data_IF_029956975364
#
_entry.id   IF_029956975364
#
_cell.length_a   1.000
_cell.length_b   1.000
_cell.length_c   1.000
_cell.angle_alpha   90.00
_cell.angle_beta   90.00
_cell.angle_gamma   90.00
#
_symmetry.space_group_name_H-M   'P 1'
#
loop_
_entity.id
_entity.type
_entity.pdbx_description
1 polymer ?
#
# COMPACT_ATOMS: atom_id res chain seq x y z
N UNK A 1 2.67 -34.71 -3.46
CA UNK A 1 2.35 -33.14 -3.73
C UNK A 1 3.41 -32.63 -4.43
N UNK A 2 3.35 -32.31 -5.68
CA UNK A 2 4.40 -31.65 -6.30
C UNK A 2 4.81 -30.38 -6.08
N UNK A 3 5.49 -30.13 -5.08
CA UNK A 3 6.54 -28.60 -5.10
C UNK A 3 6.61 -27.96 -6.47
N UNK A 4 6.21 -27.08 -6.68
CA UNK A 4 5.97 -25.95 -8.13
C UNK A 4 7.00 -25.02 -7.55
N UNK A 5 7.79 -25.06 -7.70
CA UNK A 5 8.83 -23.69 -7.50
C UNK A 5 8.20 -22.09 -8.18
N UNK A 6 7.39 -22.23 -9.01
CA UNK A 6 6.86 -20.90 -9.92
C UNK A 6 5.59 -20.32 -8.39
N UNK A 7 5.34 -21.44 -7.70
CA UNK A 7 3.96 -20.02 -6.94
C UNK A 7 4.51 -19.30 -5.45
N UNK A 8 5.93 -19.63 -5.56
CA UNK A 8 6.56 -19.11 -4.10
C UNK A 8 7.68 -17.80 -4.89
N UNK A 9 7.79 -17.72 -6.59
CA UNK A 9 8.64 -16.60 -6.43
C UNK A 9 8.38 -15.20 -6.47
N UNK A 10 9.52 -14.60 -6.15
CA UNK A 10 9.57 -13.39 -5.48
C UNK A 10 8.47 -12.80 -4.30
N UNK A 11 8.27 -13.85 -3.50
CA UNK A 11 7.46 -13.82 -2.23
C UNK A 11 9.11 -13.83 -1.32
N UNK A 12 8.46 -12.63 -0.60
CA UNK A 12 9.40 -12.50 0.40
C UNK A 12 9.11 -13.20 1.69
N UNK A 13 10.54 -13.68 2.25
CA UNK A 13 10.07 -14.74 3.78
C UNK A 13 10.44 -13.89 4.74
N UNK A 14 11.81 -12.85 4.74
CA UNK A 14 11.79 -12.10 5.98
C UNK A 14 12.72 -10.78 5.70
N UNK A 15 12.51 -9.46 6.72
CA UNK A 15 13.11 -8.21 6.08
C UNK A 15 13.77 -7.96 7.96
N UNK A 16 15.14 -7.41 7.43
CA UNK A 16 15.87 -7.41 8.67
C UNK A 16 15.93 -8.65 9.49
N UNK A 17 16.32 -9.41 8.77
CA UNK A 17 16.24 -11.04 9.67
C UNK A 17 14.75 -11.20 10.37
N UNK A 18 13.90 -10.71 10.38
CA UNK A 18 12.61 -11.16 10.96
C UNK A 18 11.93 -11.85 10.02
N UNK A 19 10.46 -12.55 10.69
CA UNK A 19 9.32 -13.03 9.54
C UNK A 19 8.24 -12.59 9.86
N UNK A 20 8.00 -11.48 11.17
CA UNK A 20 7.28 -10.20 11.52
C UNK A 20 8.04 -9.30 11.48
N UNK A 21 6.92 -7.92 11.90
CA UNK A 21 7.45 -6.74 12.16
C UNK A 21 6.95 -6.87 13.29
N UNK A 22 7.47 -5.43 14.39
CA UNK A 22 6.61 -4.61 15.54
C UNK A 22 6.04 -3.72 15.61
N UNK A 23 6.06 -2.57 14.61
CA UNK A 23 4.92 -1.93 14.47
C UNK A 23 4.05 -1.69 14.58
N UNK A 24 2.96 -2.90 14.21
CA UNK A 24 1.56 -3.05 14.53
C UNK A 24 1.30 -4.56 15.57
N UNK A 25 0.17 -4.50 15.77
CA UNK A 25 -0.67 -5.35 16.53
C UNK A 25 -1.43 -7.00 15.42
N UNK A 26 -1.08 -7.66 15.95
CA UNK A 26 -1.33 -9.14 15.44
C UNK A 26 -1.26 -9.15 13.63
N UNK A 27 -1.61 -9.86 13.02
CA UNK A 27 -2.02 -9.89 11.58
C UNK A 27 -1.29 -9.07 10.90
N UNK A 28 -1.31 -7.66 11.40
CA UNK A 28 -0.37 -6.34 10.68
C UNK A 28 0.99 -6.29 10.54
N UNK A 29 1.59 -7.38 11.29
CA UNK A 29 2.94 -7.16 11.56
C UNK A 29 3.32 -8.53 10.65
N UNK A 30 2.85 -9.05 10.04
CA UNK A 30 3.30 -10.01 9.05
C UNK A 30 3.74 -9.58 7.68
N UNK A 31 4.64 -10.00 7.45
CA UNK A 31 5.48 -9.88 5.73
C UNK A 31 5.07 -11.10 5.32
N UNK A 32 4.34 -10.53 4.13
CA UNK A 32 3.53 -11.28 3.14
C UNK A 32 3.50 -11.02 1.76
N UNK A 33 3.53 -11.50 0.92
CA UNK A 33 3.42 -11.01 -0.86
C UNK A 33 4.94 -10.96 -1.39
N UNK A 34 4.78 -10.43 -2.06
CA UNK A 34 6.39 -9.63 -2.85
C UNK A 34 6.81 -8.79 -2.34
N UNK A 35 7.95 -7.89 -2.81
CA UNK A 35 8.78 -6.84 -2.75
C UNK A 35 8.05 -5.79 -3.65
N UNK A 36 7.32 -6.38 -4.82
CA UNK A 36 6.90 -5.72 -5.15
C UNK A 36 7.57 -5.66 -6.75
N UNK A 37 8.25 -6.17 -7.39
CA UNK A 37 9.20 -6.12 -8.58
C UNK A 37 8.76 -7.53 -9.38
N UNK A 38 8.95 -8.78 -8.61
CA UNK A 38 8.19 -9.90 -9.16
C UNK A 38 7.31 -10.37 -8.69
N UNK A 39 6.59 -11.23 -9.36
CA UNK A 39 5.65 -12.25 -8.70
C UNK A 39 5.33 -13.53 -9.59
N UNK A 40 4.66 -14.61 -9.33
CA UNK A 40 4.54 -15.78 -9.39
C UNK A 40 3.95 -15.74 -10.86
N UNK A 41 4.50 -16.67 -11.24
CA UNK A 41 4.72 -16.80 -12.92
C UNK A 41 2.72 -17.39 -13.25
N UNK A 42 1.88 -17.46 -14.35
CA UNK A 42 0.29 -17.30 -14.37
C UNK A 42 -0.47 -17.21 -13.40
N UNK A 43 -0.28 -15.72 -13.22
CA UNK A 43 -1.35 -14.94 -12.07
C UNK A 43 -2.54 -15.28 -12.84
N UNK A 44 -3.42 -15.40 -11.53
CA UNK A 44 -5.36 -15.01 -11.39
C UNK A 44 -5.05 -13.68 -11.60
N UNK A 45 -6.64 -13.99 -11.77
CA UNK A 45 -7.03 -12.63 -11.31
C UNK A 45 -7.56 -12.03 -9.73
N UNK A 46 -6.79 -12.60 -9.43
CA UNK A 46 -7.04 -12.85 -7.48
C UNK A 46 -6.58 -11.54 -7.14
N UNK A 47 -6.56 -11.10 -5.35
CA UNK A 47 -5.45 -10.24 -5.04
C UNK A 47 -4.19 -10.09 -5.02
N UNK A 48 -3.67 -9.16 -5.11
CA UNK A 48 -2.12 -9.31 -4.97
C UNK A 48 -1.39 -8.35 -3.93
N UNK A 49 -0.59 -9.52 -3.59
CA UNK A 49 -0.16 -9.17 -1.70
C UNK A 49 1.00 -8.21 -2.11
N UNK A 50 1.52 -7.46 -1.69
CA UNK A 50 3.00 -6.75 -1.66
C UNK A 50 3.53 -6.40 0.09
N UNK A 51 4.58 -6.65 -0.11
CA UNK A 51 4.85 -5.75 1.54
C UNK A 51 6.12 -4.69 1.04
N UNK A 52 5.94 -3.34 1.80
CA UNK A 52 6.47 -2.48 1.67
C UNK A 52 7.76 -1.87 2.90
N UNK A 53 9.02 -1.81 3.25
CA UNK A 53 9.41 -1.17 3.46
C UNK A 53 8.93 0.46 3.99
N UNK A 54 8.63 0.91 2.85
CA UNK A 54 8.21 2.69 2.80
C UNK A 54 6.65 2.81 3.54
N UNK A 55 5.91 1.96 3.18
CA UNK A 55 4.48 1.56 4.51
C UNK A 55 4.49 0.86 5.46
N UNK A 56 5.37 0.09 5.43
CA UNK A 56 5.73 -0.42 6.76
C UNK A 56 4.76 -1.36 7.44
N UNK A 57 4.30 -2.26 5.94
CA UNK A 57 2.98 -3.55 6.28
C UNK A 57 3.02 -3.76 4.66
N UNK A 58 2.36 -5.15 4.94
CA UNK A 58 1.97 -5.26 3.73
C UNK A 58 0.80 -5.11 3.13
N UNK A 59 0.37 -4.88 1.99
CA UNK A 59 -0.56 -4.25 1.19
C UNK A 59 -1.55 -5.13 0.32
N UNK A 60 -3.07 -5.34 0.00
CA UNK A 60 -3.60 -6.15 -0.75
C UNK A 60 -4.34 -5.25 -1.83
N UNK A 61 -3.72 -5.46 -2.94
CA UNK A 61 -4.13 -4.69 -4.25
C UNK A 61 -5.16 -5.46 -4.61
N UNK A 62 -6.20 -4.84 -5.09
CA UNK A 62 -7.58 -5.34 -6.12
C UNK A 62 -7.09 -5.43 -7.73
N UNK A 63 -7.58 -6.47 -8.13
CA UNK A 63 -7.72 -6.80 -9.59
C UNK A 63 -9.34 -5.58 -10.17
N UNK A 64 -8.40 -5.07 -11.17
CA UNK A 64 -9.23 -4.10 -11.31
C UNK A 64 -9.95 -4.42 -12.72
N UNK A 65 -9.07 -4.74 -13.61
CA UNK A 65 -9.25 -5.14 -15.12
C UNK A 65 -8.68 -5.55 -15.75
N UNK A 66 -8.72 -6.37 -17.02
CA UNK A 66 -7.70 -6.77 -18.13
C UNK A 66 -7.44 -5.37 -18.85
N UNK A 67 -5.91 -5.48 -19.33
CA UNK A 67 -5.91 -4.07 -20.24
C UNK A 67 -4.56 -4.22 -20.95
N UNK A 68 -4.18 -3.86 -22.34
CA UNK A 68 -3.39 -3.90 -23.16
C UNK A 68 -2.20 -2.86 -22.83
N UNK A 69 -1.11 -3.29 -22.88
CA UNK A 69 0.08 -2.13 -22.79
C UNK A 69 1.07 -2.62 -23.96
N UNK A 70 1.13 -1.33 -24.62
CA UNK A 70 2.15 -1.53 -26.23
C UNK A 70 1.67 -3.16 -26.61
N UNK A 71 0.57 -3.52 -27.05
CA UNK A 71 0.41 -4.77 -27.45
C UNK A 71 0.72 -5.99 -26.97
N UNK A 72 0.58 -5.86 -25.64
CA UNK A 72 0.71 -7.03 -24.47
C UNK A 72 -0.33 -7.22 -23.66
N UNK A 73 -1.04 -7.99 -23.70
CA UNK A 73 -1.81 -8.33 -22.47
C UNK A 73 -1.91 -8.10 -20.89
N UNK A 74 -2.28 -7.61 -20.08
CA UNK A 74 -1.86 -7.44 -18.44
C UNK A 74 -3.27 -7.53 -17.70
N UNK A 75 -2.70 -7.51 -16.66
CA UNK A 75 -3.92 -7.74 -15.26
C UNK A 75 -3.31 -6.12 -14.25
N UNK A 76 -4.17 -5.32 -14.64
CA UNK A 76 -4.17 -4.12 -13.55
C UNK A 76 -4.50 -3.89 -12.10
N UNK A 77 -4.03 -3.78 -11.01
CA UNK A 77 -4.33 -4.33 -10.31
C UNK A 77 -4.23 -2.40 -9.66
N UNK A 78 -5.49 -2.43 -8.46
CA UNK A 78 -5.08 -1.03 -7.69
C UNK A 78 -4.82 -1.31 -6.45
N UNK A 79 -4.80 -0.16 -5.28
CA UNK A 79 -4.68 0.16 -3.85
C UNK A 79 -5.31 1.15 -3.21
N UNK A 80 -6.69 1.39 -4.09
CA UNK A 80 -7.27 2.62 -3.11
C UNK A 80 -7.58 2.55 -1.81
N UNK A 81 -7.56 1.17 -1.38
CA UNK A 81 -7.61 0.71 0.09
C UNK A 81 -6.17 0.76 1.14
N UNK A 82 -5.46 0.88 0.19
CA UNK A 82 -4.29 0.59 1.39
C UNK A 82 -4.03 1.36 2.43
N UNK A 83 -4.31 2.63 2.56
CA UNK A 83 -4.72 3.85 3.45
C UNK A 83 -5.77 3.60 4.53
N UNK A 84 -6.40 2.49 4.11
CA UNK A 84 -7.67 2.31 5.01
C UNK A 84 -7.47 1.89 6.76
N UNK A 85 -8.66 2.58 7.52
CA UNK A 85 -8.30 2.33 8.67
C UNK A 85 -9.19 1.43 9.63
N UNK A 86 -9.87 0.20 8.71
CA UNK A 86 -10.76 -0.63 8.87
C UNK A 86 -12.00 -0.25 8.63
N UNK A 87 -12.36 1.07 8.17
CA UNK A 87 -14.09 1.63 7.54
C UNK A 87 -14.46 0.58 6.53
N UNK A 88 -13.73 0.64 5.66
CA UNK A 88 -14.21 -0.35 4.68
C UNK A 88 -12.95 -1.71 4.26
N UNK A 89 -12.37 -2.20 4.74
CA UNK A 89 -12.00 -2.81 5.31
C UNK A 89 -11.08 -3.48 6.43
N UNK A 90 -12.38 -4.33 7.09
CA UNK A 90 -12.00 -4.50 8.70
C UNK A 90 -10.77 -4.86 9.15
N UNK A 91 -10.29 -5.95 8.32
CA UNK A 91 -8.51 -6.47 8.00
C UNK A 91 -7.73 -5.44 8.47
N UNK A 92 -8.05 -4.14 8.02
CA UNK A 92 -7.23 -2.69 8.27
C UNK A 92 -6.52 -2.32 9.26
N UNK A 93 -7.83 -2.79 10.25
CA UNK A 93 -8.27 -1.90 11.52
C UNK A 93 -6.53 -1.77 12.92
N UNK A 94 -6.13 -3.28 12.57
CA UNK A 94 -5.04 -3.44 13.38
C UNK A 94 -4.10 -2.67 12.79
N UNK A 95 -3.83 -1.77 11.57
CA UNK A 95 -3.09 -0.67 11.49
C UNK A 95 -3.15 0.51 12.01
N UNK A 96 -3.92 0.82 12.61
CA UNK A 96 -4.29 2.14 14.03
C UNK A 96 -3.57 1.72 15.07
N UNK A 97 -2.25 2.62 15.12
CA UNK A 97 -1.15 2.11 16.54
C UNK A 97 -2.27 3.54 17.30
N UNK A 98 -3.29 2.64 18.16
CA UNK A 98 -3.52 3.94 19.49
C UNK A 98 -4.96 4.34 18.74
N UNK A 99 -5.13 5.74 18.38
CA UNK A 99 -6.21 6.05 18.24
C UNK A 99 -6.49 6.34 16.68
N UNK A 100 -7.34 5.77 16.34
CA UNK A 100 -7.21 5.59 14.74
C UNK A 100 -8.12 7.14 14.04
N UNK A 101 -6.93 7.63 12.83
CA UNK A 101 -7.52 8.99 12.24
C UNK A 101 -8.73 8.67 11.21
N UNK A 102 -9.18 9.46 10.61
CA UNK A 102 -9.67 9.40 9.74
C UNK A 102 -9.37 8.64 8.18
N UNK A 103 -10.43 7.76 7.22
CA UNK A 103 -8.93 7.08 6.08
C UNK A 103 -8.42 7.35 5.29
N UNK A 104 -7.59 7.10 5.12
CA UNK A 104 -7.01 7.84 3.73
C UNK A 104 -5.46 8.00 4.40
N UNK A 105 -5.09 7.95 5.04
CA UNK A 105 -3.84 8.13 5.54
C UNK A 105 -3.25 6.70 6.59
N UNK A 106 -1.95 7.24 6.63
CA UNK A 106 -1.20 5.87 7.21
C UNK A 106 -0.17 6.54 7.88
N UNK A 107 -0.14 6.19 9.61
CA UNK A 107 0.83 6.65 10.33
C UNK A 107 1.97 5.67 10.24
N UNK A 108 3.40 6.35 9.86
CA UNK A 108 4.16 5.59 10.11
C UNK A 108 5.64 6.03 10.43
N UNK A 109 5.02 6.39 11.90
CA UNK A 109 6.10 6.97 12.68
C UNK A 109 7.05 5.83 13.61
N UNK A 110 6.15 4.94 13.70
CA UNK A 110 6.46 3.58 14.17
C UNK A 110 7.93 2.99 13.22
N UNK A 111 7.62 2.95 12.23
CA UNK A 111 8.91 2.45 11.86
C UNK A 111 9.63 3.70 10.85
N UNK A 112 9.60 5.17 11.19
CA UNK A 112 9.96 6.17 10.86
C UNK A 112 10.80 6.78 11.91
N UNK A 113 11.73 6.37 13.29
CA UNK A 113 12.13 6.92 13.99
C UNK A 113 11.19 7.23 15.02
N UNK A 114 9.99 7.64 15.45
CA UNK A 114 8.80 8.04 16.20
C UNK A 114 9.07 9.52 15.01
N UNK A 115 9.17 10.40 13.62
CA UNK A 115 9.13 11.08 13.33
C UNK A 115 7.49 11.46 13.13
N UNK A 116 6.70 12.50 13.00
CA UNK A 116 5.28 12.53 12.90
C UNK A 116 4.73 12.64 11.58
N UNK A 117 5.35 11.49 10.50
CA UNK A 117 4.97 11.66 9.28
C UNK A 117 4.07 10.54 8.90
N UNK A 118 2.79 10.61 7.95
CA UNK A 118 2.12 10.40 8.01
C UNK A 118 2.08 9.77 6.04
N UNK A 119 1.66 8.75 5.29
CA UNK A 119 1.33 8.56 4.13
C UNK A 119 -0.08 9.11 3.93
N UNK A 120 0.10 9.09 2.12
CA UNK A 120 -1.55 9.23 1.25
C UNK A 120 -0.68 8.80 0.25
N UNK A 121 -2.06 9.41 -0.65
CA UNK A 121 -1.89 9.32 -1.80
C UNK A 121 -1.85 10.24 -2.15
N UNK A 122 -1.49 11.22 -3.38
CA UNK A 122 -1.08 12.60 -3.56
C UNK A 122 -3.29 13.69 -4.07
N UNK A 123 -2.28 14.55 -3.47
CA UNK A 123 -3.92 15.80 -2.86
C UNK A 123 -4.80 14.70 -2.13
N UNK A 124 -4.36 13.89 -1.01
CA UNK A 124 -5.30 13.46 -0.29
C UNK A 124 -6.43 12.46 -1.37
N UNK A 125 -6.19 11.94 -2.22
CA UNK A 125 -7.08 11.15 -3.65
C UNK A 125 -7.13 9.92 -2.91
N UNK A 126 -8.36 9.09 -3.03
CA UNK A 126 -9.20 8.26 -1.70
C UNK A 126 -9.49 8.24 -0.08
N UNK A 127 -8.88 9.42 0.40
CA UNK A 127 -8.78 9.85 1.52
C UNK A 127 -10.45 10.45 2.20
N UNK A 128 -10.40 10.68 3.01
CA UNK A 128 -11.38 11.22 3.81
C UNK A 128 -11.32 12.83 3.28
N UNK A 129 -12.68 13.58 3.18
CA UNK A 129 -12.59 14.88 2.63
C UNK A 129 -12.14 15.58 3.66
N UNK A 130 -11.72 15.39 4.73
CA UNK A 130 -11.40 15.90 5.90
C UNK A 130 -10.12 16.72 5.36
N UNK A 131 -9.08 15.76 5.03
CA UNK A 131 -7.85 16.20 4.99
C UNK A 131 -7.87 17.12 3.22
N UNK A 132 -8.64 17.19 2.73
CA UNK A 132 -8.79 17.56 1.15
C UNK A 132 -8.69 19.62 1.43
N UNK A 133 -9.87 19.14 2.30
CA UNK A 133 -10.13 20.76 2.81
C UNK A 133 -9.38 21.37 4.04
N UNK A 134 -8.61 20.64 4.53
CA UNK A 134 -7.58 21.67 5.46
C UNK A 134 -6.69 22.12 5.12
N UNK A 135 -6.51 21.68 3.46
CA UNK A 135 -5.49 22.63 2.49
C UNK A 135 -5.71 22.81 1.31
N UNK A 136 -5.35 24.30 1.48
CA UNK A 136 -5.55 25.06 0.18
C UNK A 136 -4.99 23.89 -1.12
N UNK A 137 -5.63 24.13 -2.11
CA UNK A 137 -5.15 23.63 -3.73
C UNK A 137 -4.95 22.03 -3.78
N UNK A 138 -5.54 21.28 -2.90
CA UNK A 138 -6.06 20.36 -3.62
C UNK A 138 -6.68 19.58 -4.03
N UNK A 139 -6.37 18.87 -5.03
CA UNK A 139 -7.07 18.47 -6.18
C UNK A 139 -7.06 17.00 -6.73
N UNK A 140 -7.27 15.86 -5.81
CA UNK A 140 -7.21 14.68 -5.88
C UNK A 140 -8.29 14.47 -7.15
N UNK A 141 -7.29 13.16 -7.97
CA UNK A 141 -8.09 13.25 -9.17
C UNK A 141 -7.17 11.90 -9.90
N UNK A 142 -8.24 10.71 -10.17
CA UNK A 142 -8.44 9.13 -9.78
C UNK A 142 -7.01 8.92 -10.50
N UNK A 143 -7.10 9.54 -12.13
CA UNK A 143 -6.07 9.49 -13.18
C UNK A 143 -4.62 9.71 -12.95
N UNK A 144 -4.54 10.98 -12.25
CA UNK A 144 -3.25 11.05 -11.96
C UNK A 144 -2.79 10.96 -10.70
N UNK A 145 -3.57 10.50 -9.45
CA UNK A 145 -3.39 10.04 -8.19
C UNK A 145 -3.21 8.30 -7.34
N UNK A 146 -4.29 7.81 -8.75
CA UNK A 146 -4.46 6.37 -8.41
C UNK A 146 -2.81 5.25 -8.65
N UNK A 147 -2.71 4.83 -7.32
CA UNK A 147 -1.79 3.90 -7.25
C UNK A 147 -2.30 2.53 -8.03
N UNK A 148 -1.30 1.96 -8.95
CA UNK A 148 -1.32 0.45 -9.77
C UNK A 148 -0.36 -0.01 -9.74
N UNK A 149 -0.94 -1.28 -10.14
CA UNK A 149 0.39 -2.21 -10.73
C UNK A 149 -0.39 -2.97 -12.51
N UNK A 150 0.61 -3.07 -13.08
CA UNK A 150 -0.22 -3.96 -14.56
C UNK A 150 0.87 -4.79 -14.88
N UNK A 151 0.25 -6.20 -14.79
CA UNK A 151 1.67 -7.23 -14.35
C UNK A 151 1.34 -8.22 -15.79
N UNK A 152 1.97 -8.91 -17.03
CA UNK A 152 1.56 -9.93 -17.62
C UNK A 152 1.11 -11.46 -16.98
N UNK A 153 0.09 -11.75 -17.05
CA UNK A 153 -0.24 -13.03 -16.15
C UNK A 153 0.11 -13.99 -16.58
N UNK A 154 1.29 -14.76 -17.80
CA UNK A 154 1.98 -15.79 -17.88
C UNK A 154 3.24 -15.64 -17.21
N UNK A 155 3.90 -14.56 -17.91
CA UNK A 155 5.12 -14.05 -16.81
C UNK A 155 5.41 -13.95 -15.55
N UNK A 156 4.82 -13.15 -15.03
CA UNK A 156 4.63 -12.26 -13.76
C UNK A 156 4.88 -10.94 -13.85
N UNK A 157 5.76 -10.75 -14.76
CA UNK A 157 6.52 -9.55 -15.23
C UNK A 157 5.76 -8.30 -15.05
N UNK A 158 6.26 -7.25 -14.10
CA UNK A 158 5.55 -6.18 -13.79
C UNK A 158 5.74 -5.04 -15.53
N UNK A 159 4.55 -4.51 -16.29
CA UNK A 159 4.79 -4.04 -17.10
C UNK A 159 4.52 -2.41 -17.40
N UNK A 160 3.98 -2.39 -16.36
CA UNK A 160 3.37 -0.50 -15.78
C UNK A 160 3.69 -0.72 -14.45
N UNK A 161 3.54 0.33 -13.75
CA UNK A 161 3.38 0.48 -12.53
C UNK A 161 3.40 2.39 -12.12
N UNK A 162 2.28 3.07 -11.53
CA UNK A 162 2.20 4.12 -10.99
C UNK A 162 2.07 3.81 -9.35
N UNK A 163 3.21 4.30 -8.83
CA UNK A 163 3.94 3.98 -7.23
C UNK A 163 3.69 5.23 -7.02
N UNK A 164 2.77 6.29 -7.01
CA UNK A 164 2.53 7.58 -6.20
C UNK A 164 1.86 8.04 -4.74
N UNK A 165 3.23 8.10 -4.18
CA UNK A 165 2.52 8.27 -2.48
C UNK A 165 3.18 10.20 -2.22
N UNK A 166 2.24 10.65 -1.28
CA UNK A 166 2.68 12.05 -0.29
C UNK A 166 3.01 11.76 0.86
N UNK A 167 3.94 12.33 1.00
CA UNK A 167 4.75 12.77 3.22
C UNK A 167 3.55 13.58 3.60
N UNK A 168 3.01 13.68 4.52
CA UNK A 168 2.54 14.53 5.39
C UNK A 168 3.14 14.23 6.52
N UNK A 169 3.02 15.48 7.27
CA UNK A 169 3.82 15.76 8.64
C UNK A 169 2.85 16.33 9.40
N UNK A 170 2.38 15.92 10.56
CA UNK A 170 1.35 16.68 11.83
C UNK A 170 2.08 17.51 12.47
N UNK A 171 1.83 18.54 12.47
CA UNK A 171 1.40 19.75 12.88
C UNK A 171 0.61 20.32 14.19
N UNK A 172 1.44 20.58 15.22
CA UNK A 172 0.73 20.38 16.67
C UNK A 172 1.37 21.58 17.33
N UNK A 173 0.54 22.58 17.92
CA UNK A 173 0.89 24.30 18.62
C UNK A 173 1.69 23.10 19.83
N UNK A 174 2.90 23.56 20.16
CA UNK A 174 3.90 23.33 21.53
C UNK A 174 3.83 25.00 22.30
N UNK A 175 3.29 24.68 23.93
CA UNK A 175 3.50 25.67 24.19
C UNK A 175 4.42 27.04 24.27
N UNK A 176 5.50 26.82 24.05
CA UNK A 176 6.90 26.63 24.34
C UNK A 176 7.52 27.29 22.96
N UNK A 177 6.89 26.64 21.86
CA UNK A 177 7.60 26.74 20.89
C UNK A 177 6.80 28.13 19.86
N UNK A 178 7.16 29.57 19.49
CA UNK A 178 6.51 30.20 19.05
C UNK A 178 7.01 30.60 17.17
#
# INVERSE_FOLDING_TARGET
MSYRPDESFGRMLSWNFRNQTDFYEGHCNDIRGSAGEFYPLNRKRDKLVLYSSELCKYAELEYDRDVVVKGVRGYRYIADNIFDNGTTRPENSCFCKGECIPSGMLNVSACRQDSPSFLSFPHFYSADPYYSNMVDGMKPDRDKHQFYIIIQPKSGIVMEISAKMQVNLLLQPVQHIR
#
